data_IF_018667040850
#
_entry.id   IF_018667040850
#
_cell.length_a   1.000
_cell.length_b   1.000
_cell.length_c   1.000
_cell.angle_alpha   90.00
_cell.angle_beta   90.00
_cell.angle_gamma   90.00
#
_symmetry.space_group_name_H-M   'P 1'
#
loop_
_entity.id
_entity.type
_entity.pdbx_description
1 polymer ?
#
# COMPACT_ATOMS: atom_id res chain seq x y z
N UNK A 1 16.81 -0.72 17.28
CA UNK A 1 17.22 0.41 16.58
C UNK A 1 15.37 0.86 16.68
N UNK A 2 15.00 2.09 17.00
CA UNK A 2 13.86 2.86 16.16
C UNK A 2 14.14 3.19 14.89
N UNK A 3 13.52 3.23 13.91
CA UNK A 3 13.73 3.77 12.26
C UNK A 3 13.36 5.12 12.47
N UNK A 4 14.49 6.11 11.47
CA UNK A 4 14.10 7.29 11.11
C UNK A 4 12.85 8.00 11.26
N UNK A 5 12.04 9.20 11.91
CA UNK A 5 11.54 9.87 11.91
C UNK A 5 10.76 9.40 10.76
N UNK A 6 11.26 9.86 9.44
CA UNK A 6 10.32 9.62 8.53
C UNK A 6 9.51 8.50 8.02
N UNK A 7 10.38 7.19 8.28
CA UNK A 7 9.86 5.94 7.98
C UNK A 7 9.25 5.47 8.92
N UNK A 8 9.39 6.23 10.13
CA UNK A 8 7.91 5.91 11.46
C UNK A 8 6.60 6.53 10.97
N UNK A 9 6.58 7.74 10.25
CA UNK A 9 5.72 8.46 9.87
C UNK A 9 4.91 7.61 8.75
N UNK A 10 5.34 7.54 7.55
CA UNK A 10 5.28 6.37 6.61
C UNK A 10 3.95 4.86 7.17
N UNK A 11 5.26 4.16 8.17
CA UNK A 11 4.46 3.08 8.71
C UNK A 11 3.73 3.23 9.46
N UNK A 12 3.02 4.59 10.19
CA UNK A 12 1.57 4.96 10.58
C UNK A 12 0.74 5.07 9.91
N UNK A 13 0.76 5.41 8.65
CA UNK A 13 0.00 5.44 7.10
C UNK A 13 -0.92 3.90 6.92
N UNK A 14 0.48 2.62 6.91
CA UNK A 14 0.03 1.91 6.96
C UNK A 14 -1.44 0.89 7.80
N UNK A 15 -1.31 1.71 8.89
CA UNK A 15 -2.60 1.36 9.66
C UNK A 15 -4.18 1.49 8.88
N UNK A 16 -4.28 2.55 8.61
CA UNK A 16 -5.63 2.75 7.86
C UNK A 16 -5.55 1.78 6.72
N UNK A 17 -4.60 1.83 5.83
CA UNK A 17 -4.33 0.90 4.65
C UNK A 17 -4.98 -1.11 5.36
N UNK A 18 -4.23 -1.34 5.83
CA UNK A 18 -4.57 -2.85 6.52
C UNK A 18 -6.04 -3.06 7.09
N UNK A 19 -6.61 -2.09 7.33
CA UNK A 19 -8.32 -1.86 7.70
C UNK A 19 -8.97 -1.94 6.42
N UNK A 20 -8.56 -1.30 5.05
CA UNK A 20 -9.15 -0.92 3.93
C UNK A 20 -9.33 -2.67 3.24
N UNK A 21 -7.75 -3.50 3.51
CA UNK A 21 -7.08 -4.51 2.92
C UNK A 21 -8.16 -5.34 3.77
N UNK A 22 -8.41 -5.41 4.79
CA UNK A 22 -9.60 -6.12 5.97
C UNK A 22 -11.18 -5.92 5.50
N UNK A 23 -11.40 -4.34 5.53
CA UNK A 23 -12.73 -4.35 4.82
C UNK A 23 -13.33 -5.33 3.41
N UNK A 24 -12.44 -5.37 2.48
CA UNK A 24 -12.06 -5.47 1.43
C UNK A 24 -12.48 -7.08 1.18
N UNK A 25 -11.27 -8.02 1.84
CA UNK A 25 -11.46 -9.43 2.11
C UNK A 25 -12.73 -9.68 2.83
N UNK A 26 -13.18 -9.11 3.81
CA UNK A 26 -14.73 -9.43 4.56
C UNK A 26 -15.83 -9.08 3.42
N UNK A 27 -15.64 -8.20 2.87
CA UNK A 27 -16.46 -7.87 2.05
C UNK A 27 -16.76 -9.50 0.49
N UNK A 28 -15.73 -9.32 0.00
CA UNK A 28 -15.36 -10.46 -1.05
C UNK A 28 -16.18 -12.21 -0.60
N UNK A 29 -15.51 -12.55 1.14
CA UNK A 29 -15.60 -13.50 1.77
C UNK A 29 -17.35 -13.79 1.97
N UNK A 30 -18.13 -12.45 2.02
CA UNK A 30 -19.49 -12.58 2.20
C UNK A 30 -20.03 -12.73 1.08
N UNK A 31 -19.72 -12.94 -0.26
CA UNK A 31 -19.82 -13.25 -1.44
C UNK A 31 -21.44 -12.31 -1.69
N UNK A 32 -21.77 -11.30 -0.89
CA UNK A 32 -22.80 -10.77 -0.86
C UNK A 32 -22.54 -9.44 -1.97
N UNK A 33 -23.57 -9.07 -2.70
CA UNK A 33 -23.68 -7.85 -3.95
C UNK A 33 -23.75 -6.67 -2.95
N UNK A 34 -24.30 -6.99 -2.05
CA UNK A 34 -24.18 -5.24 -1.29
C UNK A 34 -23.34 -4.64 -0.61
N UNK A 35 -22.48 -5.71 0.44
CA UNK A 35 -21.32 -5.86 0.95
C UNK A 35 -20.41 -5.15 0.37
N UNK A 36 -20.38 -6.17 -0.89
CA UNK A 36 -19.39 -5.68 -2.25
C UNK A 36 -19.41 -4.17 -2.74
N UNK A 37 -20.61 -4.23 -3.25
CA UNK A 37 -20.83 -2.17 -3.03
C UNK A 37 -20.62 -1.14 -2.35
N UNK A 38 -20.83 -1.30 -0.70
CA UNK A 38 -20.58 -0.90 0.07
C UNK A 38 -19.60 -0.75 0.51
N UNK A 39 -18.24 -1.65 0.34
CA UNK A 39 -17.15 -2.12 0.44
C UNK A 39 -16.27 -1.36 -0.50
N UNK A 40 -16.55 -1.22 -1.75
CA UNK A 40 -15.54 -0.82 -2.86
C UNK A 40 -16.26 1.13 -2.79
N UNK A 41 -17.09 1.33 -2.73
CA UNK A 41 -17.48 2.76 -2.30
C UNK A 41 -16.63 3.17 -0.97
N UNK A 42 -15.98 2.51 -0.13
CA UNK A 42 -15.35 3.22 0.90
C UNK A 42 -13.83 3.07 0.77
N UNK A 43 -13.83 1.84 0.00
CA UNK A 43 -12.44 1.76 -0.73
C UNK A 43 -11.99 2.66 -1.42
N UNK A 44 -12.79 2.80 -2.51
CA UNK A 44 -12.71 4.35 -3.88
C UNK A 44 -12.74 5.73 -3.12
N UNK A 45 -13.33 5.77 -2.13
CA UNK A 45 -13.51 7.00 -0.91
C UNK A 45 -11.62 7.26 -0.61
N UNK A 46 -11.59 6.20 0.56
CA UNK A 46 -10.28 6.19 1.14
C UNK A 46 -9.30 6.18 0.52
N UNK A 47 -9.13 5.20 -0.57
CA UNK A 47 -8.09 5.52 -1.52
C UNK A 47 -7.70 6.64 -2.35
N UNK A 48 -8.13 7.78 -2.10
CA UNK A 48 -7.73 8.98 -2.98
C UNK A 48 -7.24 9.93 -1.34
N UNK A 49 -8.26 9.69 -0.29
CA UNK A 49 -7.59 10.49 0.77
C UNK A 49 -6.74 9.74 1.66
N UNK A 50 -6.34 8.61 1.54
CA UNK A 50 -5.31 8.10 2.17
C UNK A 50 -3.96 7.09 1.38
N UNK A 51 -4.93 6.43 0.71
CA UNK A 51 -3.59 5.43 0.08
C UNK A 51 -2.33 6.08 -0.65
N UNK A 52 -3.63 7.23 -2.17
CA UNK A 52 -2.70 8.08 -2.91
C UNK A 52 -1.54 9.09 -2.70
N UNK A 53 -2.17 9.91 -1.39
CA UNK A 53 -1.19 10.60 -1.02
C UNK A 53 -0.12 9.92 -0.38
N UNK A 54 -0.42 8.60 0.19
CA UNK A 54 0.80 7.95 0.81
C UNK A 54 1.81 7.82 -0.29
N UNK A 55 1.68 6.71 -1.64
CA UNK A 55 2.11 6.40 -2.25
C UNK A 55 2.94 7.23 -2.90
N UNK A 56 2.35 8.66 -3.04
CA UNK A 56 3.17 9.79 -3.65
C UNK A 56 4.23 10.57 -3.18
N UNK A 57 3.81 10.42 -1.65
CA UNK A 57 5.17 10.94 -0.66
C UNK A 57 6.32 9.52 -1.16
N UNK A 58 6.22 8.58 -1.03
CA UNK A 58 7.00 7.30 -1.35
C UNK A 58 7.53 7.55 -2.46
N UNK A 59 6.83 7.89 -3.39
CA UNK A 59 7.28 7.42 -5.09
C UNK A 59 8.01 8.90 -5.16
N UNK A 60 7.80 10.36 -4.32
CA UNK A 60 8.69 11.19 -4.93
C UNK A 60 9.93 11.39 -3.97
N UNK A 61 9.60 10.85 -2.99
CA UNK A 61 10.68 11.49 -1.74
C UNK A 61 11.52 9.93 -1.47
N UNK A 62 10.92 9.28 -0.82
CA UNK A 62 11.65 7.85 -0.67
C UNK A 62 12.69 6.76 -1.54
N UNK A 63 11.20 6.50 -2.50
CA UNK A 63 11.93 5.35 -3.69
C UNK A 63 13.16 5.98 -4.60
N UNK A 64 12.84 7.67 -4.94
CA UNK A 64 14.60 8.54 -5.53
C UNK A 64 15.36 7.93 -4.49
N UNK A 65 15.24 8.53 -3.44
CA UNK A 65 16.81 8.32 -2.62
C UNK A 65 16.87 6.38 -2.12
N UNK A 66 16.24 5.75 -2.46
CA UNK A 66 16.55 4.32 -2.43
C UNK A 66 17.61 3.72 -3.74
N UNK A 67 16.36 4.20 -5.22
CA UNK A 67 17.65 4.20 -6.12
C UNK A 67 18.82 4.50 -5.88
N UNK A 68 19.03 5.94 -5.99
CA UNK A 68 20.31 6.68 -5.70
C UNK A 68 21.00 6.15 -4.77
N UNK A 69 20.25 4.97 -3.74
CA UNK A 69 21.69 4.33 -2.86
C UNK A 69 21.69 2.80 -3.39
N UNK A 70 21.09 2.45 -4.71
CA UNK A 70 21.56 0.92 -5.39
C UNK A 70 20.40 -0.10 -4.99
N UNK A 71 18.97 0.59 -4.64
CA UNK A 71 17.95 -0.58 -4.25
C UNK A 71 16.93 -1.00 -5.19
N UNK A 72 17.50 -0.36 -6.55
CA UNK A 72 16.62 -0.42 -7.69
C UNK A 72 15.47 -1.55 -7.85
N UNK A 73 15.37 -2.48 -7.39
CA UNK A 73 14.80 -3.66 -7.20
C UNK A 73 13.56 -3.67 -6.58
N UNK A 74 14.12 -3.28 -5.36
CA UNK A 74 13.12 -2.90 -3.88
C UNK A 74 12.01 -1.68 -4.59
N UNK A 75 12.65 -1.14 -5.12
CA UNK A 75 11.63 0.96 -5.71
C UNK A 75 11.33 -0.22 -7.16
N UNK A 76 11.58 -1.01 -8.31
CA UNK A 76 10.68 -0.89 -9.25
C UNK A 76 9.65 -1.97 -9.10
N UNK A 77 9.20 -2.59 -7.65
CA UNK A 77 8.27 -3.57 -6.35
C UNK A 77 7.45 -3.11 -6.59
N UNK A 78 7.74 -1.94 -5.21
CA UNK A 78 6.92 -0.80 -5.10
C UNK A 78 5.92 -0.18 -6.26
N UNK A 79 6.93 0.65 -7.23
CA UNK A 79 6.42 1.19 -8.30
C UNK A 79 5.50 0.01 -8.97
N UNK A 80 5.37 -1.07 -9.46
CA UNK A 80 4.55 -1.89 -10.28
C UNK A 80 3.67 -2.13 -8.78
N UNK A 81 3.73 -2.40 -7.52
CA UNK A 81 2.38 -3.16 -6.79
C UNK A 81 1.18 -2.00 -6.42
N UNK A 82 2.14 -0.13 -6.67
CA UNK A 82 1.31 0.90 -6.42
C UNK A 82 0.15 0.73 -7.62
N UNK A 83 1.28 1.17 -8.58
CA UNK A 83 0.47 0.58 -10.02
C UNK A 83 -0.78 -0.41 -10.25
N UNK A 84 -0.73 -2.12 -9.77
CA UNK A 84 -1.73 -2.43 -10.09
C UNK A 84 -2.52 -2.20 -8.92
N UNK A 85 -2.32 -1.64 -7.53
CA UNK A 85 -2.85 -0.78 -6.56
C UNK A 85 -4.22 0.11 -6.87
N UNK A 86 -3.86 1.15 -7.85
CA UNK A 86 -4.58 2.25 -9.02
C UNK A 86 -5.41 1.32 -9.55
N UNK A 87 -4.73 0.43 -10.21
CA UNK A 87 -5.39 -0.16 -11.32
C UNK A 87 -6.94 -0.96 -10.85
N UNK A 88 -6.54 -1.70 -9.80
CA UNK A 88 -7.71 -2.49 -9.42
C UNK A 88 -8.86 -1.67 -8.36
N UNK A 89 -8.56 -0.46 -7.68
CA UNK A 89 -8.61 0.97 -7.51
C UNK A 89 -10.32 0.96 -8.58
N UNK A 90 -9.21 1.80 -9.52
CA UNK A 90 -10.05 2.06 -10.77
C UNK A 90 -11.64 1.11 -11.05
N UNK A 91 -10.81 -0.33 -11.66
CA UNK A 91 -11.90 -1.50 -11.43
C UNK A 91 -13.03 -1.47 -10.43
N UNK A 92 -12.90 -1.15 -9.32
CA UNK A 92 -14.09 -0.69 -8.16
C UNK A 92 -15.20 0.04 -8.58
N UNK A 93 -15.20 0.68 -10.01
CA UNK A 93 -16.31 1.03 -10.31
C UNK A 93 -17.07 0.37 -10.61
N UNK A 94 -16.82 -1.29 -11.38
CA UNK A 94 -17.75 -2.24 -11.24
C UNK A 94 -17.10 -3.32 -10.53
N UNK A 95 -17.64 -3.24 -8.98
CA UNK A 95 -17.33 -3.97 -7.93
C UNK A 95 -17.61 -5.40 -8.02
N UNK A 96 -16.92 -6.34 -8.01
CA UNK A 96 -16.94 -7.68 -7.72
C UNK A 96 -16.18 -8.34 -6.85
N UNK A 97 -16.36 -9.93 -5.83
CA UNK A 97 -15.56 -9.80 -5.36
C UNK A 97 -14.00 -10.70 -5.15
N UNK A 98 -14.20 -10.95 -6.87
CA UNK A 98 -12.53 -11.23 -6.91
C UNK A 98 -11.83 -10.33 -6.88
N UNK A 99 -12.36 -8.84 -7.29
CA UNK A 99 -11.21 -7.99 -7.48
C UNK A 99 -11.10 -7.26 -5.92
N UNK A 100 -12.28 -7.56 -5.02
CA UNK A 100 -12.34 -6.67 -3.75
C UNK A 100 -10.86 -7.92 -3.42
N UNK A 101 -11.32 -9.50 -3.50
CA UNK A 101 -9.85 -10.07 -3.10
C UNK A 101 -8.29 -9.73 -2.95
N UNK A 102 -8.78 -9.69 -4.63
CA UNK A 102 -7.28 -9.51 -5.03
C UNK A 102 -6.51 -7.90 -4.44
N UNK A 103 -7.48 -6.75 -4.23
CA UNK A 103 -7.01 -5.51 -3.74
C UNK A 103 -6.46 -5.88 -1.90
N UNK A 104 -7.54 -6.90 -1.46
CA UNK A 104 -7.33 -6.95 -0.21
C UNK A 104 -5.86 -7.32 0.02
N UNK A 105 -5.51 -8.96 -1.02
CA UNK A 105 -4.63 -9.68 -0.56
C UNK A 105 -2.82 -8.68 -0.97
N UNK A 106 -3.10 -7.88 -2.35
CA UNK A 106 -2.13 -7.22 -2.74
C UNK A 106 -1.76 -6.24 -1.24
N UNK A 107 -2.85 -5.13 -0.93
CA UNK A 107 -2.57 -4.27 -0.49
C UNK A 107 -2.17 -4.38 0.83
N UNK A 108 -2.73 -5.97 1.78
CA UNK A 108 -1.58 -6.43 2.51
C UNK A 108 -0.40 -6.87 2.75
N UNK A 109 0.13 -7.82 1.30
CA UNK A 109 1.40 -7.97 1.08
C UNK A 109 2.21 -7.00 0.96
N UNK A 110 1.68 -6.20 -0.05
CA UNK A 110 2.36 -4.80 -0.33
C UNK A 110 2.80 -4.04 0.83
N UNK A 111 2.07 -3.71 2.06
CA UNK A 111 2.03 -3.18 3.38
C UNK A 111 3.51 -3.92 3.98
N UNK A 112 3.02 -5.66 3.87
CA UNK A 112 4.07 -5.94 4.88
C UNK A 112 5.15 -6.56 4.09
N UNK A 113 5.37 -6.20 2.92
CA UNK A 113 6.84 -5.72 2.02
C UNK A 113 7.58 -4.57 2.18
N UNK A 114 6.72 -3.78 2.29
CA UNK A 114 7.90 -2.10 3.06
C UNK A 114 8.16 -2.57 3.97
N UNK A 115 7.37 -2.85 4.69
CA UNK A 115 7.14 -2.77 6.45
C UNK A 115 8.62 -3.80 6.57
N UNK A 116 9.11 -4.78 6.02
CA UNK A 116 9.88 -6.12 6.68
C UNK A 116 10.78 -5.63 5.58
N UNK A 117 11.14 -5.18 4.48
CA UNK A 117 12.07 -5.29 3.24
C UNK A 117 12.35 -3.50 2.68
N UNK A 118 11.65 -2.60 2.47
CA UNK A 118 11.74 -1.98 2.00
C UNK A 118 12.20 -0.56 2.98
N UNK A 119 11.69 -0.68 4.11
CA UNK A 119 11.89 -0.04 4.93
C UNK A 119 12.73 0.08 5.73
N UNK A 120 13.96 -1.27 6.32
CA UNK A 120 14.92 -1.80 6.45
C UNK A 120 15.88 -1.50 6.09
N UNK A 121 15.80 -1.22 4.18
CA UNK A 121 16.70 -1.19 3.42
C UNK A 121 17.31 0.47 3.55
N UNK A 122 15.86 0.81 3.70
CA UNK A 122 16.19 2.31 3.85
C UNK A 122 16.81 3.10 4.97
N UNK A 123 16.19 2.08 5.84
CA UNK A 123 16.90 2.56 7.61
C UNK A 123 18.45 2.34 7.28
N UNK A 124 18.90 1.50 6.45
CA UNK A 124 20.72 1.09 6.44
C UNK A 124 20.99 2.03 5.79
N UNK A 125 20.54 2.01 4.32
CA UNK A 125 21.07 2.80 2.94
C UNK A 125 20.76 4.29 3.27
N UNK A 126 20.24 4.79 4.15
CA UNK A 126 19.88 6.37 3.98
C UNK A 126 19.86 7.27 5.25
N UNK A 127 19.90 6.21 6.91
CA UNK A 127 19.94 6.85 7.55
C UNK A 127 20.64 5.89 8.38
N UNK A 128 21.87 5.50 8.26
CA UNK A 128 22.79 4.39 8.95
C UNK A 128 23.20 4.88 10.34
N UNK A 129 22.70 4.37 11.54
CA UNK A 129 23.46 4.76 12.83
C UNK A 129 25.16 4.64 12.55
N UNK A 130 25.62 5.84 13.16
CA UNK A 130 27.32 6.29 13.36
C UNK A 130 27.69 5.48 14.76
#
# INVERSE_FOLDING_TARGET
MKRHAALQQLSREHHPALKLARLARFAADSAHALAIAEAAEKIVAAFREELEPHFQCEEKDLLPALAAAGAGELVARTRAEHAELRDLNRRLAEPDGELLARFATLLNDHVRFEERELFETAQQLLYPEH
#
